data_IF_858442021600
#
_entry.id   IF_858442021600
#
_cell.length_a   1.000
_cell.length_b   1.000
_cell.length_c   1.000
_cell.angle_alpha   90.00
_cell.angle_beta   90.00
_cell.angle_gamma   90.00
#
_symmetry.space_group_name_H-M   'P 1'
#
loop_
_entity.id
_entity.type
_entity.pdbx_description
1 polymer ?
#
# COMPACT_ATOMS: atom_id res chain seq x y z
N UNK A 1 -14.45 -7.59 -6.43
CA UNK A 1 -13.75 -6.37 -5.35
C UNK A 1 -14.06 -4.41 -5.57
N UNK A 2 -14.11 -4.08 -6.37
CA UNK A 2 -14.84 -2.82 -6.55
C UNK A 2 -15.64 -2.62 -5.92
N UNK A 3 -16.90 -3.13 -5.92
CA UNK A 3 -17.84 -2.18 -5.55
C UNK A 3 -17.86 -2.47 -3.96
N UNK A 4 -16.95 -4.00 -3.14
CA UNK A 4 -17.02 -4.23 -1.89
C UNK A 4 -16.30 -2.37 -0.82
N UNK A 5 -15.36 -2.11 -1.89
CA UNK A 5 -14.47 -1.01 -1.72
C UNK A 5 -15.31 0.19 -1.89
N UNK A 6 -16.03 0.14 -2.80
CA UNK A 6 -16.94 1.62 -2.97
C UNK A 6 -17.70 1.30 -1.59
N UNK A 7 -18.26 0.37 -1.45
CA UNK A 7 -19.24 0.51 -0.11
C UNK A 7 -18.55 0.78 1.21
N UNK A 8 -17.30 0.26 1.18
CA UNK A 8 -16.44 0.50 2.13
C UNK A 8 -16.09 2.19 2.45
N UNK A 9 -16.01 2.66 1.10
CA UNK A 9 -15.41 3.97 1.17
C UNK A 9 -16.11 5.23 1.07
N UNK A 10 -17.68 4.68 1.14
CA UNK A 10 -19.30 5.79 1.09
C UNK A 10 -19.46 6.21 2.11
N UNK A 11 -18.77 5.45 3.46
CA UNK A 11 -19.03 6.31 4.63
C UNK A 11 -18.79 7.69 4.54
N UNK A 12 -19.15 8.99 5.39
CA UNK A 12 -18.62 10.07 5.17
C UNK A 12 -17.31 10.00 6.26
N UNK A 13 -16.96 8.94 7.45
CA UNK A 13 -15.54 8.97 7.84
C UNK A 13 -14.63 8.49 7.03
N UNK A 14 -13.02 8.62 7.90
CA UNK A 14 -12.46 8.05 7.07
C UNK A 14 -12.23 6.52 7.64
N UNK A 15 -12.44 5.58 6.57
CA UNK A 15 -12.04 3.84 6.64
C UNK A 15 -11.32 3.48 7.69
N UNK A 16 -9.70 3.95 7.67
CA UNK A 16 -8.62 4.05 8.05
C UNK A 16 -8.00 4.97 9.01
N UNK A 17 -8.81 5.81 8.83
CA UNK A 17 -8.24 7.16 9.66
C UNK A 17 -6.97 8.15 8.36
N UNK A 18 -7.09 8.84 8.65
CA UNK A 18 -5.77 10.05 8.08
C UNK A 18 -4.39 10.33 7.80
N UNK A 19 -4.16 9.65 9.52
CA UNK A 19 -2.44 9.41 9.76
C UNK A 19 -2.16 8.55 8.76
N UNK A 20 -0.85 8.63 8.14
CA UNK A 20 0.14 7.78 7.14
C UNK A 20 0.14 6.07 8.03
N UNK A 21 0.40 5.55 7.51
CA UNK A 21 1.06 4.21 8.02
C UNK A 21 2.51 4.11 8.61
N UNK A 22 2.57 3.76 9.87
CA UNK A 22 3.84 4.18 10.81
C UNK A 22 5.08 3.37 10.11
N UNK A 23 5.14 2.49 9.26
CA UNK A 23 6.22 1.60 9.13
C UNK A 23 6.47 2.13 7.35
N UNK A 24 5.66 2.56 6.40
CA UNK A 24 5.71 3.68 5.38
C UNK A 24 6.41 5.01 5.85
N UNK A 25 5.66 5.73 6.99
CA UNK A 25 6.19 6.74 7.46
C UNK A 25 7.73 6.49 8.04
N UNK A 26 7.70 5.60 8.54
CA UNK A 26 9.65 5.57 8.96
C UNK A 26 10.30 5.22 8.09
N UNK A 27 9.97 4.31 6.70
CA UNK A 27 10.91 4.24 5.71
C UNK A 27 11.11 5.99 5.31
N UNK A 28 10.05 6.56 4.74
CA UNK A 28 10.32 7.87 4.20
C UNK A 28 10.98 8.89 4.85
N UNK A 29 10.57 9.00 5.52
CA UNK A 29 11.61 9.57 6.67
C UNK A 29 12.81 9.64 6.31
N UNK A 30 13.52 8.31 5.69
CA UNK A 30 15.11 8.07 5.80
C UNK A 30 15.81 8.33 4.51
N UNK A 31 14.46 8.51 3.73
CA UNK A 31 14.73 9.03 2.05
C UNK A 31 15.13 10.35 2.18
N UNK A 32 15.69 10.38 0.33
CA UNK A 32 15.34 12.05 -0.05
C UNK A 32 13.96 11.68 -1.11
N UNK A 33 13.03 12.95 -1.29
CA UNK A 33 12.08 12.62 -1.79
C UNK A 33 12.36 12.76 -3.17
N UNK A 34 11.79 12.27 -4.12
CA UNK A 34 11.87 11.41 -5.44
C UNK A 34 10.14 11.00 -5.79
N UNK A 35 9.66 10.31 -6.68
CA UNK A 35 8.57 9.62 -7.42
C UNK A 35 8.39 8.45 -6.38
N UNK A 36 7.05 8.35 -6.30
CA UNK A 36 6.71 7.40 -5.49
C UNK A 36 5.02 7.03 -6.21
N UNK A 37 4.97 5.76 -5.78
CA UNK A 37 3.92 5.02 -6.38
C UNK A 37 3.48 4.32 -5.24
N UNK A 38 1.62 4.77 -4.64
CA UNK A 38 0.89 4.33 -4.04
C UNK A 38 0.21 3.01 -4.74
N UNK A 39 0.07 1.81 -4.13
CA UNK A 39 -0.46 0.63 -5.13
C UNK A 39 -1.76 0.52 -4.04
N UNK A 40 -3.11 0.37 -4.42
CA UNK A 40 -4.66 0.52 -3.57
C UNK A 40 -4.11 1.33 -2.63
N UNK A 41 -4.10 2.75 -2.63
CA UNK A 41 -4.03 3.54 -1.72
C UNK A 41 -5.27 3.69 -0.96
N UNK A 42 -6.00 3.48 -1.34
CA UNK A 42 -7.62 3.62 -0.38
C UNK A 42 -7.84 5.42 -0.58
N UNK A 43 -7.85 5.88 0.38
CA UNK A 43 -8.86 6.69 0.98
C UNK A 43 -7.55 8.32 1.08
N UNK A 44 -6.05 7.80 0.67
CA UNK A 44 -4.63 8.78 0.25
C UNK A 44 -4.29 9.04 1.63
N UNK A 45 -4.43 9.04 2.86
CA UNK A 45 -3.19 9.11 4.09
C UNK A 45 -2.19 9.11 3.89
N UNK A 46 -1.41 8.11 3.01
CA UNK A 46 -0.04 7.65 2.67
C UNK A 46 0.58 8.56 1.90
N UNK A 47 -0.22 8.88 0.27
CA UNK A 47 -0.28 9.50 -0.37
C UNK A 47 -0.48 11.34 -0.31
N UNK A 48 -0.78 11.76 0.81
CA UNK A 48 -0.93 13.24 1.00
C UNK A 48 0.19 13.39 2.26
N UNK A 49 0.63 12.42 3.09
CA UNK A 49 1.52 12.48 3.29
C UNK A 49 3.40 12.41 2.82
N UNK A 50 3.25 11.25 1.90
CA UNK A 50 4.42 11.50 1.09
C UNK A 50 4.53 12.96 0.56
N UNK A 51 3.21 13.74 -0.39
CA UNK A 51 3.31 14.94 -0.69
C UNK A 51 3.53 16.11 -0.08
N UNK A 52 3.13 15.90 1.28
CA UNK A 52 3.96 16.66 2.57
C UNK A 52 5.40 16.87 2.77
N UNK A 53 5.74 15.57 2.13
CA UNK A 53 7.08 15.67 2.85
C UNK A 53 7.74 15.88 1.11
N UNK A 54 7.52 16.06 0.19
CA UNK A 54 8.03 16.54 -1.33
C UNK A 54 8.22 15.90 -2.31
N UNK A 55 7.40 14.49 -1.94
CA UNK A 55 7.33 13.16 -2.86
C UNK A 55 6.11 14.02 -4.15
N UNK A 56 6.93 13.28 -5.35
CA UNK A 56 6.04 13.61 -6.50
C UNK A 56 5.22 11.94 -6.34
N UNK A 57 4.21 12.16 -6.13
CA UNK A 57 2.88 10.90 -5.94
C UNK A 57 2.23 10.83 -6.80
N UNK A 58 2.19 9.59 -7.84
CA UNK A 58 0.89 8.70 -8.29
C UNK A 58 0.74 7.79 -7.09
N UNK A 59 -0.79 7.41 -7.15
CA UNK A 59 -1.52 7.19 -6.40
C UNK A 59 -2.85 6.04 -7.54
N UNK A 60 -2.88 5.38 -6.87
CA UNK A 60 -4.48 4.54 -7.64
C UNK A 60 -5.19 3.29 -6.82
N UNK A 61 -6.41 3.21 -6.80
CA UNK A 61 -7.57 2.28 -6.57
C UNK A 61 -8.37 2.03 -7.63
N UNK A 62 -8.98 0.93 -7.15
CA UNK A 62 -10.16 0.29 -8.04
C UNK A 62 -11.13 1.25 -7.78
N UNK A 63 -11.01 2.20 -6.14
CA UNK A 63 -12.57 2.39 -5.82
C UNK A 63 -12.45 3.92 -6.43
N UNK A 64 -13.74 4.40 -6.89
CA UNK A 64 -13.93 5.96 -6.98
C UNK A 64 -14.48 6.48 -5.85
N UNK A 65 -14.73 5.77 -4.92
CA UNK A 65 -14.97 6.86 -3.59
C UNK A 65 -13.73 6.72 -2.88
N UNK A 66 -12.80 5.90 -2.92
CA UNK A 66 -11.40 6.14 -2.42
C UNK A 66 -10.47 7.46 -3.29
N UNK A 67 -10.75 7.56 -4.28
CA UNK A 67 -10.08 8.52 -5.13
C UNK A 67 -10.77 9.96 -5.01
N UNK A 68 -12.69 10.25 -4.43
CA UNK A 68 -12.61 11.21 -3.69
C UNK A 68 -12.17 11.92 -2.62
N UNK A 69 -12.11 10.99 -1.42
CA UNK A 69 -11.84 11.26 -0.35
C UNK A 69 -10.11 11.48 -0.17
N UNK A 70 -9.19 10.77 -1.23
CA UNK A 70 -8.04 10.59 -1.07
C UNK A 70 -7.85 12.63 -1.90
N UNK A 71 -8.54 12.46 -3.14
CA UNK A 71 -8.31 14.20 -3.43
C UNK A 71 -8.89 15.36 -2.40
N UNK A 72 -9.94 15.08 -1.57
CA UNK A 72 -10.39 15.93 -0.47
C UNK A 72 -9.30 15.71 0.40
N UNK A 73 -9.02 15.16 0.99
CA UNK A 73 -8.38 14.75 1.93
C UNK A 73 -6.69 15.54 1.69
N UNK A 74 -6.10 15.40 0.42
CA UNK A 74 -5.15 16.10 -0.55
C UNK A 74 -5.45 17.67 -0.55
N UNK A 75 -6.45 18.70 -1.00
CA UNK A 75 -6.83 19.85 -0.59
C UNK A 75 -6.83 20.53 0.40
N UNK A 76 -7.27 19.97 1.83
CA UNK A 76 -7.33 19.72 3.02
C UNK A 76 -6.03 20.27 3.70
N UNK A 77 -5.01 19.28 2.89
CA UNK A 77 -3.83 19.35 3.31
C UNK A 77 -2.94 20.52 2.44
N UNK A 78 -3.48 21.40 1.36
CA UNK A 78 -2.90 22.05 0.40
C UNK A 78 -1.86 21.08 -0.32
N UNK A 79 -2.27 19.98 -0.65
CA UNK A 79 -0.97 19.26 -1.33
C UNK A 79 -1.57 18.59 -2.15
N UNK A 80 -0.77 18.45 -3.90
CA UNK A 80 -1.46 17.56 -5.15
C UNK A 80 -0.64 16.22 -5.36
N UNK A 81 -1.75 15.36 -5.08
CA UNK A 81 -1.59 14.27 -6.11
C UNK A 81 -1.89 13.65 -7.46
N UNK A 82 -1.45 12.73 -7.89
CA UNK A 82 -1.90 12.12 -9.06
C UNK A 82 -2.95 11.36 -8.59
N UNK A 83 -3.94 10.94 -8.99
CA UNK A 83 -4.45 9.22 -8.18
C UNK A 83 -5.69 9.22 -9.78
N UNK A 84 -5.26 7.89 -9.34
CA UNK A 84 -5.70 7.13 -10.91
C UNK A 84 -7.11 5.86 -10.39
N UNK A 85 -8.38 5.73 -11.28
CA UNK A 85 -9.49 5.15 -10.93
C UNK A 85 -9.24 3.61 -11.64
N UNK A 86 -8.32 2.43 -11.09
CA UNK A 86 -7.80 1.27 -12.23
C UNK A 86 -7.81 -0.02 -11.39
N UNK A 87 -7.71 -0.73 -12.01
CA UNK A 87 -7.58 -2.15 -11.50
C UNK A 87 -6.03 -2.32 -11.41
N UNK A 88 -5.34 -3.21 -10.60
CA UNK A 88 -4.11 -3.27 -10.25
C UNK A 88 -3.76 -4.47 -11.19
N UNK A 89 -4.25 -4.99 -11.93
CA UNK A 89 -4.19 -5.82 -13.24
C UNK A 89 -4.15 -4.96 -14.67
N UNK A 90 -4.84 -4.64 -14.35
CA UNK A 90 -4.80 -3.64 -15.82
C UNK A 90 -4.17 -2.02 -16.20
N UNK A 91 -3.52 -1.62 -14.81
CA UNK A 91 -2.70 -0.05 -14.83
C UNK A 91 -1.49 -0.75 -15.33
N UNK A 92 -0.83 0.12 -16.10
CA UNK A 92 0.58 0.09 -16.52
C UNK A 92 1.16 1.10 -16.01
N UNK A 93 2.71 1.43 -16.14
CA UNK A 93 3.04 2.40 -15.81
C UNK A 93 4.54 2.08 -17.06
N UNK A 94 5.24 3.30 -17.16
CA UNK A 94 6.62 3.04 -17.54
C UNK A 94 7.62 1.91 -16.78
N UNK A 95 8.47 1.47 -17.75
CA UNK A 95 9.77 1.01 -16.83
C UNK A 95 10.24 1.83 -16.02
N UNK A 96 11.32 1.70 -14.90
CA UNK A 96 11.92 2.40 -14.27
C UNK A 96 10.97 3.91 -13.71
N UNK A 97 10.29 4.00 -13.79
CA UNK A 97 9.52 5.47 -13.63
C UNK A 97 9.37 5.69 -11.71
N UNK A 98 9.36 4.72 -11.14
CA UNK A 98 9.43 5.48 -9.66
C UNK A 98 10.60 4.71 -8.54
N UNK A 99 10.92 5.60 -7.57
CA UNK A 99 12.46 5.64 -6.76
C UNK A 99 11.84 4.87 -5.87
N UNK A 100 10.16 5.17 -4.96
CA UNK A 100 9.85 4.09 -4.64
C UNK A 100 8.23 3.96 -4.86
N UNK A 101 8.30 2.37 -4.52
CA UNK A 101 6.62 1.74 -4.78
C UNK A 101 6.50 0.99 -3.51
N UNK A 102 5.15 1.96 -2.84
CA UNK A 102 4.82 1.20 -1.52
C UNK A 102 3.11 0.86 -1.61
N UNK A 103 3.28 -0.57 -1.36
CA UNK A 103 1.79 -1.33 -0.94
C UNK A 103 1.69 -1.58 0.37
N UNK A 104 0.48 -0.84 1.08
CA UNK A 104 -0.10 -0.71 2.22
C UNK A 104 -1.19 -1.51 2.50
N UNK A 105 -1.46 -2.42 3.01
CA UNK A 105 -2.47 -3.07 3.13
C UNK A 105 -3.19 -3.43 1.61
N UNK A 106 -2.21 -3.62 0.97
CA UNK A 106 -2.93 -4.06 -0.58
C UNK A 106 -2.86 -5.51 -0.53
N UNK A 107 -3.81 -6.34 -0.44
CA UNK A 107 -3.97 -8.08 -0.66
C UNK A 107 -4.43 -8.02 -1.80
N UNK A 108 -3.86 -8.97 -2.47
CA UNK A 108 -4.37 -9.76 -3.80
C UNK A 108 -4.57 -11.32 -3.68
N UNK A 109 -5.21 -11.94 -4.36
CA UNK A 109 -5.47 -13.19 -4.33
C UNK A 109 -4.03 -13.49 -4.96
N UNK A 110 -3.81 -15.42 -4.67
CA UNK A 110 -2.78 -16.00 -5.24
C UNK A 110 -2.47 -15.83 -6.69
N UNK A 111 -3.99 -15.71 -7.33
CA UNK A 111 -3.81 -15.93 -8.83
C UNK A 111 -3.10 -14.91 -9.65
N UNK A 112 -3.57 -13.63 -8.62
CA UNK A 112 -2.59 -12.27 -9.52
C UNK A 112 -2.00 -11.92 -8.89
N UNK A 113 -1.44 -11.71 -7.37
CA UNK A 113 -0.36 -11.57 -7.13
C UNK A 113 1.00 -11.40 -7.60
N UNK A 114 1.02 -12.45 -7.94
CA UNK A 114 2.45 -12.57 -8.50
C UNK A 114 2.78 -11.70 -9.88
N UNK A 115 1.33 -11.62 -10.32
CA UNK A 115 1.90 -10.86 -11.77
C UNK A 115 2.11 -9.37 -11.09
N UNK A 116 1.08 -8.83 -10.30
CA UNK A 116 1.37 -7.12 -9.56
C UNK A 116 2.66 -7.08 -9.48
N UNK A 117 3.08 -7.90 -8.01
CA UNK A 117 4.52 -8.03 -7.67
C UNK A 117 5.26 -7.66 -8.64
N UNK A 118 5.37 -8.20 -9.92
CA UNK A 118 6.15 -8.40 -11.13
C UNK A 118 5.96 -6.93 -11.99
N UNK A 119 4.86 -6.46 -12.29
CA UNK A 119 4.93 -4.97 -13.01
C UNK A 119 5.49 -3.94 -11.59
N UNK A 120 4.97 -3.91 -9.89
CA UNK A 120 6.05 -3.44 -9.14
C UNK A 120 7.71 -3.26 -9.77
N UNK A 121 8.20 -4.47 -9.80
CA UNK A 121 9.82 -4.75 -9.92
C UNK A 121 10.17 -3.94 -11.59
N UNK A 122 9.41 -4.27 -12.65
CA UNK A 122 9.24 -3.27 -13.73
C UNK A 122 9.43 -1.80 -13.33
N UNK A 123 8.03 -1.55 -12.74
CA UNK A 123 7.93 -0.33 -12.65
C UNK A 123 9.02 1.33 -11.44
N UNK A 124 9.70 -0.09 -10.98
CA UNK A 124 10.96 0.73 -9.92
C UNK A 124 11.95 1.01 -10.42
N UNK A 125 12.70 1.74 -10.36
CA UNK A 125 14.10 2.33 -10.98
C UNK A 125 14.92 1.82 -10.43
N UNK A 126 16.03 1.53 -11.06
CA UNK A 126 17.22 1.00 -10.76
C UNK A 126 18.25 1.82 -9.09
N UNK A 127 18.01 1.00 -7.89
CA UNK A 127 18.57 1.76 -6.48
C UNK A 127 16.69 2.51 -6.18
N UNK A 128 15.90 1.97 -6.75
CA UNK A 128 14.76 2.02 -6.40
C UNK A 128 14.12 1.08 -5.25
N UNK A 129 12.90 1.36 -4.64
CA UNK A 129 12.78 0.85 -2.89
C UNK A 129 11.18 0.23 -2.97
N UNK A 130 11.14 -0.72 -2.75
CA UNK A 130 9.45 -1.44 -2.67
C UNK A 130 9.79 -1.58 -1.49
N UNK A 131 8.36 -0.81 -0.59
CA UNK A 131 8.06 -1.09 0.48
C UNK A 131 6.71 -1.60 0.83
N UNK A 132 6.43 -2.37 1.54
CA UNK A 132 4.98 -3.09 1.75
C UNK A 132 4.86 -3.67 2.89
N UNK A 133 3.63 -3.01 3.62
CA UNK A 133 3.13 -3.38 5.27
C UNK A 133 2.11 -4.60 4.37
N UNK A 134 1.50 -5.49 5.23
CA UNK A 134 0.49 -6.70 5.39
C UNK A 134 0.16 -7.17 5.66
N UNK A 135 -1.29 -8.26 5.96
CA UNK A 135 -1.66 -8.62 6.97
C UNK A 135 -1.03 -10.52 6.77
N UNK A 136 0.36 -10.59 7.71
CA UNK A 136 0.37 -12.26 7.75
C UNK A 136 -0.70 -13.54 7.81
N UNK A 137 -0.11 -14.67 7.72
CA UNK A 137 -1.26 -15.72 8.02
C UNK A 137 -1.91 -15.80 9.35
N UNK A 138 -1.05 -15.22 10.39
CA UNK A 138 -1.45 -14.86 11.78
C UNK A 138 -2.66 -14.19 12.16
N UNK A 139 -2.69 -13.73 11.08
CA UNK A 139 -4.11 -12.45 11.33
C UNK A 139 -5.16 -13.30 10.94
N UNK A 140 -5.55 -14.22 10.39
CA UNK A 140 -6.83 -14.89 10.36
C UNK A 140 -7.32 -15.56 11.32
N UNK A 141 -6.97 -15.28 12.83
CA UNK A 141 -7.59 -15.24 14.16
C UNK A 141 -8.10 -14.15 14.77
N UNK A 142 -7.55 -13.33 14.18
CA UNK A 142 -7.87 -11.64 14.95
C UNK A 142 -8.99 -10.80 14.33
N UNK A 143 -9.36 -10.02 14.61
CA UNK A 143 -10.74 -9.24 14.31
C UNK A 143 -10.29 -7.75 13.90
N UNK A 144 -9.01 -7.26 14.31
CA UNK A 144 -8.27 -5.75 13.53
C UNK A 144 -8.11 -5.34 11.97
N UNK A 145 -8.64 -6.23 11.38
CA UNK A 145 -8.65 -5.89 10.46
C UNK A 145 -8.04 -7.07 9.26
N UNK A 146 -8.04 -6.79 8.09
CA UNK A 146 -7.22 -8.01 7.15
C UNK A 146 -8.56 -8.68 6.04
N UNK A 147 -8.48 -9.66 5.36
CA UNK A 147 -9.36 -10.66 4.61
C UNK A 147 -9.08 -11.65 5.48
N UNK A 148 -10.60 -12.40 5.34
CA UNK A 148 -10.86 -13.16 5.96
C UNK A 148 -10.62 -14.42 5.36
N UNK A 149 -10.01 -13.96 3.93
CA UNK A 149 -9.66 -15.31 2.67
C UNK A 149 -7.89 -15.67 3.31
N UNK A 150 -7.91 -16.93 3.65
CA UNK A 150 -6.28 -16.97 3.75
C UNK A 150 -5.08 -17.03 2.64
N UNK A 151 -6.04 -16.80 1.43
CA UNK A 151 -5.14 -17.09 0.30
C UNK A 151 -4.82 -15.33 0.27
N UNK A 152 -5.18 -14.85 0.45
CA UNK A 152 -5.17 -13.47 0.44
C UNK A 152 -3.88 -12.32 2.02
N UNK A 153 -3.40 -13.28 2.63
CA UNK A 153 -2.80 -13.08 3.71
C UNK A 153 -1.18 -13.44 3.43
N UNK A 154 -0.59 -12.73 3.25
CA UNK A 154 1.01 -12.47 2.93
C UNK A 154 2.15 -13.96 3.94
N UNK A 155 2.45 -14.22 2.99
CA UNK A 155 3.91 -15.14 4.07
C UNK A 155 5.38 -14.42 3.28
N UNK A 156 6.05 -15.19 4.27
CA UNK A 156 7.58 -14.26 4.12
C UNK A 156 8.26 -15.26 2.61
N UNK A 157 7.90 -16.60 2.66
CA UNK A 157 8.55 -17.08 1.33
C UNK A 157 8.33 -17.01 0.25
N UNK A 158 6.46 -16.12 0.17
CA UNK A 158 5.83 -15.60 -0.88
C UNK A 158 6.55 -14.67 -1.55
N UNK A 159 6.60 -13.94 -0.62
CA UNK A 159 7.81 -12.33 -1.13
C UNK A 159 8.54 -12.74 -1.78
N UNK A 160 9.53 -13.86 -1.11
CA UNK A 160 10.90 -13.93 -1.27
C UNK A 160 10.97 -14.68 -3.47
N UNK A 161 10.17 -14.93 -3.41
CA UNK A 161 9.65 -15.41 -4.74
C UNK A 161 8.99 -14.64 -5.92
N UNK A 162 8.56 -13.97 -5.13
CA UNK A 162 7.86 -12.75 -6.05
C UNK A 162 8.50 -11.90 -6.62
N UNK A 163 9.62 -11.21 -5.89
CA UNK A 163 10.47 -10.29 -5.57
C UNK A 163 12.29 -11.02 -5.84
N UNK A 164 12.02 -12.16 -5.80
CA UNK A 164 13.60 -12.89 -6.20
C UNK A 164 14.73 -12.23 -6.74
N UNK A 165 14.02 -10.66 -7.71
CA UNK A 165 15.51 -10.48 -8.57
C UNK A 165 15.86 -9.06 -7.96
N UNK A 166 15.63 -8.75 -6.74
CA UNK A 166 15.36 -7.69 -5.96
C UNK A 166 16.09 -8.44 -4.55
N UNK A 167 16.90 -7.13 -3.87
CA UNK A 167 17.59 -7.44 -2.66
C UNK A 167 16.73 -7.25 -1.61
N UNK A 168 16.30 -8.28 -1.16
CA UNK A 168 15.77 -8.42 0.22
C UNK A 168 16.75 -7.62 1.76
N UNK A 169 15.90 -6.80 1.83
CA UNK A 169 16.53 -6.12 3.09
C UNK A 169 15.80 -5.94 4.24
N UNK A 170 14.39 -6.37 4.27
CA UNK A 170 13.11 -6.79 5.17
C UNK A 170 12.83 -7.72 4.58
N UNK A 171 12.08 -9.01 5.83
CA UNK A 171 11.10 -9.62 5.51
C UNK A 171 10.88 -10.40 6.41
N UNK A 172 9.98 -9.93 7.67
CA UNK A 172 9.53 -10.06 8.93
C UNK A 172 8.12 -9.96 9.43
N UNK A 173 7.87 -10.91 9.79
CA UNK A 173 6.24 -11.08 10.87
C UNK A 173 6.47 -10.09 12.11
N UNK A 174 5.47 -9.31 12.10
CA UNK A 174 5.74 -8.75 13.16
C UNK A 174 4.16 -8.50 14.13
N UNK A 175 4.22 -8.63 15.08
CA UNK A 175 3.01 -8.32 16.12
C UNK A 175 2.88 -7.09 16.18
N UNK A 176 1.36 -6.13 16.41
CA UNK A 176 1.36 -4.61 16.01
C UNK A 176 -0.11 -4.26 17.16
N UNK A 177 0.03 -3.06 17.39
CA UNK A 177 -1.13 -2.71 17.90
C UNK A 177 -1.28 -1.96 16.60
N UNK A 178 -2.55 -2.25 16.21
CA UNK A 178 -3.43 -1.00 15.53
C UNK A 178 -4.30 -0.33 16.06
N UNK A 179 -4.12 1.14 15.33
CA UNK A 179 -4.99 2.13 15.99
C UNK A 179 -4.90 3.56 14.45
N UNK A 180 -5.42 2.89 13.64
CA UNK A 180 -6.11 3.34 12.23
C UNK A 180 -7.04 3.34 11.55
N UNK A 181 -8.14 4.03 12.17
CA UNK A 181 -9.84 4.34 12.01
C UNK A 181 -10.06 2.96 12.61
N UNK A 182 -11.82 3.05 12.08
CA UNK A 182 -12.79 1.93 12.38
C UNK A 182 -12.27 0.53 12.18
N UNK A 183 -11.94 0.17 11.13
CA UNK A 183 -11.40 -0.79 10.29
C UNK A 183 -10.16 -1.53 11.05
N UNK A 184 -9.48 -1.07 11.61
CA UNK A 184 -7.64 -1.25 11.86
C UNK A 184 -7.34 -0.92 13.28
N UNK A 185 -7.71 -1.66 14.21
CA UNK A 185 -7.85 -1.61 15.46
C UNK A 185 -8.08 -2.91 16.23
N UNK A 186 -6.81 -2.40 17.04
CA UNK A 186 -6.68 -3.71 17.95
C UNK A 186 -5.28 -4.60 17.33
N UNK A 187 -4.68 -5.72 17.98
CA UNK A 187 -3.84 -6.68 17.63
C UNK A 187 -4.12 -6.90 16.29
N UNK A 188 -3.02 -6.82 15.92
CA UNK A 188 -2.67 -7.44 14.65
C UNK A 188 -1.40 -8.14 14.12
N UNK A 189 -1.77 -8.95 13.38
CA UNK A 189 -0.42 -9.80 12.88
C UNK A 189 0.19 -9.39 11.47
N UNK A 190 1.42 -8.85 11.15
CA UNK A 190 2.00 -7.74 9.79
C UNK A 190 3.01 -8.72 9.40
N UNK A 191 2.98 -8.33 8.03
CA UNK A 191 4.60 -9.03 7.51
C UNK A 191 5.07 -7.51 6.50
N UNK A 192 6.12 -7.20 7.38
CA UNK A 192 7.15 -5.86 6.60
C UNK A 192 8.12 -6.65 5.52
N UNK A 193 8.34 -5.90 4.32
CA UNK A 193 9.15 -5.93 3.76
C UNK A 193 9.92 -5.16 2.95
N UNK A 194 10.92 -4.97 2.43
CA UNK A 194 11.61 -3.60 2.23
C UNK A 194 12.38 -4.94 1.62
N UNK A 195 12.69 -4.04 -0.01
CA UNK A 195 13.20 -4.75 -1.26
C UNK A 195 13.94 -3.84 -2.15
N UNK A 196 15.19 -3.56 -2.44
CA UNK A 196 15.91 -2.61 -3.36
C UNK A 196 16.06 -3.11 -4.80
N UNK A 197 16.04 -2.73 -5.78
CA UNK A 197 16.50 -3.30 -7.17
C UNK A 197 17.67 -2.76 -7.63
#
# INVERSE_FOLDING_TARGET
>A
MKEFWNERYAEPEFAYGVLPNDFLKNQLDKLNPGSILLVCEGEGRNAVYAAKNGWKVEAFDSSEQAMKKALQLADENNVTINYQVQDALEIDYPENSFDVIAAIYAHFPDSIRTTIHRKMQRWLKPNGLIILEAFNLDQIVNTSGGPKDISMLYAMDRLKTDFNELLILRNQNEEIQLNEGKFHSGKANVLRFLAKK
#
